data_IF_243842402870
#
_entry.id   IF_243842402870
#
_cell.length_a   1.000
_cell.length_b   1.000
_cell.length_c   1.000
_cell.angle_alpha   90.00
_cell.angle_beta   90.00
_cell.angle_gamma   90.00
#
_symmetry.space_group_name_H-M   'P 1'
#
loop_
_entity.id
_entity.type
_entity.pdbx_description
1 polymer ?
#
# COMPACT_ATOMS: atom_id res chain seq x y z
N UNK A 1 -8.43 3.36 12.11
CA UNK A 1 -9.42 1.88 11.95
C UNK A 1 -8.43 0.40 11.63
N UNK A 2 -8.92 -0.31 11.85
CA UNK A 2 -8.02 -1.80 11.71
C UNK A 2 -9.18 -2.51 10.85
N UNK A 3 -8.71 -2.72 10.30
CA UNK A 3 -9.89 -4.33 9.78
C UNK A 3 -8.89 -5.14 8.63
N UNK A 4 -9.24 -6.36 9.11
CA UNK A 4 -8.52 -7.48 8.59
C UNK A 4 -9.42 -7.71 7.11
N UNK A 5 -10.16 -7.53 6.68
CA UNK A 5 -10.89 -7.71 5.28
C UNK A 5 -10.39 -7.13 4.27
N UNK A 6 -10.02 -6.92 3.27
CA UNK A 6 -9.44 -6.40 2.57
C UNK A 6 -10.43 -5.73 1.73
N UNK A 7 -11.55 -6.17 1.10
CA UNK A 7 -12.98 -5.37 0.69
C UNK A 7 -13.14 -4.05 1.91
N UNK A 8 -13.14 -4.13 2.79
CA UNK A 8 -13.48 -2.93 3.70
C UNK A 8 -12.45 -2.31 3.79
N UNK A 9 -11.03 -2.46 4.20
CA UNK A 9 -10.84 -1.46 3.94
C UNK A 9 -9.89 -0.63 2.92
N UNK A 10 -10.08 -1.28 1.58
CA UNK A 10 -10.33 -0.37 0.30
C UNK A 10 -11.59 0.29 0.10
N UNK A 11 -12.52 0.14 1.11
CA UNK A 11 -13.74 1.23 0.40
C UNK A 11 -13.71 2.34 1.45
N UNK A 12 -12.84 2.26 2.62
CA UNK A 12 -12.83 3.19 3.90
C UNK A 12 -11.55 3.83 3.15
N UNK A 13 -10.71 3.48 2.50
CA UNK A 13 -9.10 4.05 2.48
C UNK A 13 -9.42 5.16 0.95
N UNK A 14 -8.34 6.11 1.26
CA UNK A 14 -7.76 7.21 0.30
C UNK A 14 -6.68 6.56 -0.59
N UNK A 15 -5.48 6.16 0.27
CA UNK A 15 -4.69 5.66 -0.59
C UNK A 15 -3.98 4.58 0.12
N UNK A 16 -3.75 3.51 -0.43
CA UNK A 16 -3.05 1.95 0.11
C UNK A 16 -1.82 2.14 -0.38
N UNK A 17 -1.08 2.03 1.10
CA UNK A 17 0.02 1.77 1.17
C UNK A 17 0.05 -0.07 0.97
N UNK A 18 1.34 -0.77 0.44
CA UNK A 18 1.15 -2.01 0.42
C UNK A 18 2.57 -2.44 0.85
N UNK A 19 3.30 -2.86 1.85
CA UNK A 19 4.28 -3.66 2.64
C UNK A 19 4.67 -5.22 2.03
N UNK A 20 5.94 -5.58 1.90
CA UNK A 20 6.33 -6.53 1.85
C UNK A 20 7.84 -6.60 2.21
N UNK A 21 7.81 -7.75 3.22
CA UNK A 21 9.56 -7.94 3.72
C UNK A 21 9.84 -6.88 4.69
N UNK A 22 9.20 -5.87 5.24
CA UNK A 22 9.65 -4.51 5.82
C UNK A 22 10.09 -3.47 4.43
N UNK A 23 9.68 -4.03 3.36
CA UNK A 23 9.91 -2.88 2.13
C UNK A 23 8.51 -2.59 1.59
N UNK A 24 8.60 -1.34 1.24
CA UNK A 24 7.50 -0.79 0.29
C UNK A 24 7.44 -1.47 -0.85
N UNK A 25 6.33 -2.38 -1.33
CA UNK A 25 5.63 -2.99 -2.26
C UNK A 25 5.37 -2.30 -3.56
N UNK A 26 4.47 -1.10 -3.14
CA UNK A 26 4.14 -0.04 -4.10
C UNK A 26 3.01 0.44 -3.34
N UNK A 27 2.40 1.52 -4.06
CA UNK A 27 1.31 2.96 -3.85
C UNK A 27 0.01 2.44 -4.07
N UNK A 28 -0.95 2.52 -3.70
CA UNK A 28 -2.30 2.66 -4.89
C UNK A 28 -3.19 3.72 -4.19
N UNK A 29 -3.57 4.66 -5.29
CA UNK A 29 -4.59 5.64 -5.11
C UNK A 29 -6.09 4.83 -4.73
N UNK A 30 -6.89 5.67 -4.23
CA UNK A 30 -8.34 4.83 -4.32
C UNK A 30 -8.66 4.30 -5.88
N UNK A 31 -8.61 4.84 -6.53
CA UNK A 31 -8.88 4.72 -8.52
C UNK A 31 -8.52 3.38 -8.39
N UNK A 32 -7.05 3.09 -8.03
CA UNK A 32 -6.24 1.83 -8.72
C UNK A 32 -6.26 0.98 -7.37
N UNK A 33 -6.96 1.25 -5.94
CA UNK A 33 -7.02 0.27 -4.67
C UNK A 33 -8.22 -0.46 -5.28
N UNK A 34 -7.70 -1.91 -6.01
CA UNK A 34 -8.40 -3.42 -6.39
C UNK A 34 -8.33 -4.37 -5.73
N UNK A 35 -8.67 -5.07 -5.37
CA UNK A 35 -8.65 -6.51 -4.37
C UNK A 35 -7.37 -7.00 -5.32
N UNK A 36 -7.62 -6.69 -6.30
CA UNK A 36 -6.12 -7.86 -7.44
C UNK A 36 -5.18 -7.26 -7.43
N UNK A 37 -4.93 -5.92 -7.68
CA UNK A 37 -3.87 -5.01 -7.66
C UNK A 37 -3.05 -5.29 -6.37
N UNK A 38 -4.19 -4.91 -4.93
CA UNK A 38 -3.17 -4.91 -4.13
C UNK A 38 -2.73 -6.63 -3.23
N UNK A 39 -3.86 -7.46 -3.87
CA UNK A 39 -3.01 -8.60 -4.09
C UNK A 39 -1.23 -9.12 -4.67
N UNK A 40 -1.22 -8.57 -6.06
CA UNK A 40 -0.43 -8.50 -6.95
C UNK A 40 1.02 -7.91 -5.73
N UNK A 41 0.86 -6.97 -5.10
CA UNK A 41 1.54 -6.33 -4.85
C UNK A 41 2.31 -6.69 -3.16
N UNK A 42 1.13 -7.45 -2.82
CA UNK A 42 1.37 -8.40 -1.72
C UNK A 42 2.64 -8.87 -1.93
N UNK A 43 2.14 -10.06 -2.78
CA UNK A 43 2.78 -11.29 -3.27
C UNK A 43 3.64 -11.19 -4.45
N UNK A 44 4.01 -10.23 -4.96
CA UNK A 44 5.40 -9.57 -5.79
C UNK A 44 4.89 -9.83 -7.12
N UNK A 45 3.45 -10.25 -7.47
CA UNK A 45 3.66 -10.40 -8.94
C UNK A 45 2.83 -9.79 -9.87
N UNK A 46 3.37 -8.20 -9.63
CA UNK A 46 3.18 -7.06 -9.87
C UNK A 46 3.83 -5.70 -9.92
N UNK A 47 3.83 -5.15 -10.66
CA UNK A 47 4.64 -3.76 -11.09
C UNK A 47 5.42 -2.50 -10.19
N UNK A 48 6.21 -3.21 -9.21
CA UNK A 48 6.68 -2.24 -8.55
C UNK A 48 7.31 -0.75 -8.93
N UNK A 49 5.87 0.17 -8.65
CA UNK A 49 5.92 1.45 -9.01
C UNK A 49 7.46 1.83 -7.48
N UNK A 50 8.64 1.93 -7.91
CA UNK A 50 9.35 2.61 -6.78
C UNK A 50 9.38 4.07 -7.04
N UNK A 51 7.90 4.37 -6.23
CA UNK A 51 8.11 5.72 -5.55
C UNK A 51 9.31 5.72 -4.56
N UNK A 52 10.06 6.84 -4.83
CA UNK A 52 10.96 7.04 -3.48
C UNK A 52 10.19 7.98 -2.94
N UNK A 53 9.66 6.89 -1.87
CA UNK A 53 8.91 7.85 -0.81
C UNK A 53 10.19 8.81 -0.08
N UNK A 54 9.63 10.15 -0.53
CA UNK A 54 9.89 11.50 -0.03
C UNK A 54 9.43 11.42 1.56
N UNK A 55 8.89 10.51 2.14
CA UNK A 55 8.00 10.48 3.48
C UNK A 55 8.41 9.92 4.35
N UNK A 56 10.50 9.29 4.36
CA UNK A 56 10.55 9.02 5.60
C UNK A 56 11.48 10.11 6.32
N UNK A 57 11.23 11.27 6.06
CA UNK A 57 12.24 12.29 6.55
C UNK A 57 10.98 13.45 7.59
N UNK A 58 10.03 12.60 7.85
CA UNK A 58 8.91 13.14 8.48
C UNK A 58 8.46 12.01 9.72
N UNK A 59 8.91 11.01 9.63
CA UNK A 59 8.85 9.77 10.91
C UNK A 59 10.34 9.90 11.40
N UNK A 60 11.00 10.90 11.54
CA UNK A 60 11.76 11.06 12.71
C UNK A 60 10.66 11.22 13.98
N UNK A 61 10.62 10.38 14.48
CA UNK A 61 9.70 10.30 16.32
C UNK A 61 11.10 11.01 16.82
N UNK A 62 11.04 12.19 17.89
CA UNK A 62 11.65 12.53 18.80
C UNK A 62 11.73 11.40 19.99
#
# INVERSE_FOLDING_TARGET
MISSELPEVLNLSTRVIVMRNGRLAGELNRAEATAERVLKLMTGCGEEKELRPQILSDLAVP
#
